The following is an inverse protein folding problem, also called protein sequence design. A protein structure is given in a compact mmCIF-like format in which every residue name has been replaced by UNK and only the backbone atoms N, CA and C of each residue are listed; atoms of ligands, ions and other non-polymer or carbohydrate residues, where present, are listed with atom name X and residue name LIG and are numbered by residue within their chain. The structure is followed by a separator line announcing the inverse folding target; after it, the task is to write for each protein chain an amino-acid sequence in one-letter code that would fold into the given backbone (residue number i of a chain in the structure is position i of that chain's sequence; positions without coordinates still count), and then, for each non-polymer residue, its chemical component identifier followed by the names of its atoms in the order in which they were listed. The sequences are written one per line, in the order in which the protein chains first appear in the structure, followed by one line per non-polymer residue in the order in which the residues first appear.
data_IF_379614848406
#
_entry.id   IF_379614848406
#
_cell.length_a   1.000
_cell.length_b   1.000
_cell.length_c   1.000
_cell.angle_alpha   90.00
_cell.angle_beta   90.00
_cell.angle_gamma   90.00
#
_symmetry.space_group_name_H-M   'P 1'
#
loop_
_entity.id
_entity.type
_entity.pdbx_description
1 polymer ?
#
# COMPACT_ATOMS: atom_id res chain seq x y z
N UNK A 1 -3.34 10.77 15.79
CA UNK A 1 -2.98 9.11 16.50
C UNK A 1 -3.70 8.17 15.70
N UNK A 2 -4.84 8.67 15.32
CA UNK A 2 -5.85 8.13 14.74
C UNK A 2 -5.28 7.14 13.11
N UNK A 3 -4.57 7.60 12.84
CA UNK A 3 -3.70 7.46 11.19
C UNK A 3 -2.67 6.46 11.68
N UNK A 4 -2.11 6.42 12.65
CA UNK A 4 -0.95 5.73 13.23
C UNK A 4 -1.32 4.22 13.67
N UNK A 5 -2.44 4.31 14.38
CA UNK A 5 -3.60 3.21 14.51
C UNK A 5 -4.23 3.02 13.60
N UNK A 6 -5.24 3.62 12.73
CA UNK A 6 -5.59 2.54 11.87
C UNK A 6 -4.77 2.18 10.52
N UNK A 7 -3.85 2.52 10.44
CA UNK A 7 -2.17 1.70 9.72
C UNK A 7 -1.72 0.83 10.31
N UNK A 8 -1.78 0.67 12.08
CA UNK A 8 -1.64 -0.57 12.23
C UNK A 8 -2.78 -1.48 12.44
N UNK A 9 -3.13 -1.21 12.65
CA UNK A 9 -5.03 -2.34 12.96
C UNK A 9 -4.70 -3.00 10.88
N UNK A 10 -4.58 -2.56 10.08
CA UNK A 10 -5.05 -2.27 8.88
C UNK A 10 -3.47 -3.41 8.46
N UNK A 11 -2.36 -3.45 9.15
CA UNK A 11 -1.15 -4.16 9.05
C UNK A 11 -1.69 -5.65 9.49
N UNK A 12 -1.99 -5.34 10.90
CA UNK A 12 -2.02 -6.34 11.36
C UNK A 12 -3.04 -7.33 10.91
N UNK A 13 -4.53 -7.08 10.30
CA UNK A 13 -5.12 -7.91 9.18
C UNK A 13 -4.93 -8.55 8.52
N UNK A 14 -3.69 -7.95 8.00
CA UNK A 14 -2.71 -8.60 6.48
C UNK A 14 -1.84 -9.52 7.33
N UNK A 15 -1.34 -10.06 8.91
CA UNK A 15 -0.48 -10.53 9.36
C UNK A 15 -1.01 -11.86 9.17
N UNK A 16 -2.26 -11.99 9.10
CA UNK A 16 -3.22 -13.48 8.82
C UNK A 16 -3.30 -13.66 7.41
N UNK A 17 -2.43 -12.91 6.17
CA UNK A 17 -2.27 -12.98 4.93
C UNK A 17 -1.26 -14.32 4.80
N UNK A 18 -1.55 -15.46 3.83
CA UNK A 18 -0.04 -16.20 3.14
C UNK A 18 0.98 -15.59 2.61
N UNK A 19 2.47 -16.15 3.21
CA UNK A 19 3.51 -15.41 2.54
C UNK A 19 3.71 -13.97 3.00
N UNK A 20 3.09 -14.09 4.43
CA UNK A 20 3.70 -11.97 5.07
C UNK A 20 4.73 -12.42 4.74
N UNK A 21 5.76 -11.24 5.01
CA UNK A 21 6.98 -10.62 5.53
C UNK A 21 6.91 -9.98 6.29
N UNK A 22 8.05 -9.32 7.48
CA UNK A 22 7.85 -8.35 7.60
C UNK A 22 8.24 -7.06 6.81
N UNK A 23 8.93 -6.89 5.58
CA UNK A 23 8.48 -5.52 4.51
C UNK A 23 7.09 -5.81 4.09
N UNK A 24 6.71 -6.59 3.71
CA UNK A 24 5.15 -6.88 3.65
C UNK A 24 4.39 -6.18 4.54
N UNK A 25 4.43 -6.24 5.59
CA UNK A 25 3.73 -5.61 7.21
C UNK A 25 3.94 -4.62 7.26
N UNK A 26 5.41 -3.84 6.53
CA UNK A 26 5.77 -2.71 6.72
C UNK A 26 5.10 -1.81 5.62
N UNK A 27 5.42 -2.53 4.03
CA UNK A 27 4.29 -1.50 3.01
C UNK A 27 2.69 -1.37 3.72
N UNK A 28 2.27 -2.49 3.69
CA UNK A 28 0.92 -2.33 4.42
C UNK A 28 0.53 -1.66 5.65
N UNK A 29 1.13 -1.13 6.05
CA UNK A 29 1.07 -0.02 7.60
C UNK A 29 1.59 1.21 6.89
N UNK A 30 2.10 1.37 5.94
CA UNK A 30 2.37 2.79 4.85
C UNK A 30 1.32 2.50 3.73
N UNK A 31 0.48 2.20 3.66
CA UNK A 31 -0.48 2.05 2.45
C UNK A 31 -1.42 2.31 3.58
N UNK A 32 -1.66 2.45 4.78
CA UNK A 32 -2.48 2.49 5.51
C UNK A 32 -2.51 4.14 6.15
N UNK A 33 -1.17 4.25 6.20
CA UNK A 33 -1.08 5.69 6.76
C UNK A 33 -1.18 6.65 5.48
N UNK A 34 -0.61 6.27 4.23
CA UNK A 34 -1.07 6.98 3.20
C UNK A 34 -2.43 6.64 2.88
N UNK A 35 -3.28 5.94 2.89
CA UNK A 35 -4.86 6.21 2.67
C UNK A 35 -5.38 7.28 3.68
N UNK A 36 -4.76 7.06 4.75
CA UNK A 36 -5.06 7.84 6.03
C UNK A 36 -5.26 9.66 5.65
N UNK A 37 -4.05 9.63 5.12
CA UNK A 37 -3.31 11.01 4.61
C UNK A 37 -4.04 11.59 3.38
N UNK A 38 -4.23 10.57 2.47
CA UNK A 38 -5.06 10.57 1.42
C UNK A 38 -6.70 11.06 0.98
N UNK A 39 -7.41 10.35 2.34
CA UNK A 39 -8.36 11.05 2.69
C UNK A 39 -9.04 12.15 3.55
N UNK A 40 -8.29 12.56 4.56
CA UNK A 40 -7.52 13.64 5.36
C UNK A 40 -7.58 14.74 4.46
N UNK A 41 -6.49 14.89 3.06
CA UNK A 41 -6.87 15.73 1.91
C UNK A 41 -8.01 16.11 1.43
N UNK A 42 -8.92 15.03 1.25
CA UNK A 42 -10.15 15.08 0.27
C UNK A 42 -10.94 15.09 0.77
N UNK A 43 -11.21 14.59 2.48
CA UNK A 43 -12.61 14.90 3.35
C UNK A 43 -13.82 13.49 2.81
N UNK A 44 -12.71 12.10 1.76
CA UNK A 44 -13.23 11.78 0.96
C UNK A 44 -13.05 10.07 1.40
N UNK A 45 -13.76 9.24 2.13
CA UNK A 45 -13.28 7.87 1.93
C UNK A 45 -13.11 7.09 0.64
N UNK A 46 -14.16 7.71 -0.29
CA UNK A 46 -13.93 7.13 -2.02
C UNK A 46 -13.06 7.27 -2.40
N UNK A 47 -12.29 8.27 -1.85
CA UNK A 47 -10.61 8.42 -2.17
C UNK A 47 -9.96 7.20 -1.77
N UNK A 48 -9.89 7.38 -0.92
CA UNK A 48 -8.77 6.03 -0.05
C UNK A 48 -9.40 4.54 -0.64
N UNK A 49 -10.79 4.05 -0.76
CA UNK A 49 -11.36 3.33 -1.46
C UNK A 49 -10.95 2.32 -2.74
N UNK A 50 -10.95 3.53 -3.55
CA UNK A 50 -10.56 3.89 -4.78
C UNK A 50 -9.12 3.67 -5.40
N UNK A 51 -8.70 4.42 -4.39
CA UNK A 51 -6.90 4.06 -4.69
C UNK A 51 -6.60 2.91 -4.27
N UNK A 52 -7.24 2.09 -3.14
CA UNK A 52 -7.05 0.51 -2.65
C UNK A 52 -7.67 -0.51 -3.97
N UNK A 53 -8.49 -0.01 -4.34
CA UNK A 53 -9.51 -0.71 -5.77
C UNK A 53 -8.51 -0.89 -7.25
N UNK A 54 -7.76 0.29 -7.00
CA UNK A 54 -6.87 0.64 -8.25
C UNK A 54 -5.70 -0.15 -8.18
N UNK A 55 -5.27 -0.06 -7.05
CA UNK A 55 -4.09 -1.13 -6.64
C UNK A 55 -4.36 -2.75 -6.94
N UNK A 56 -5.12 -3.31 -5.93
CA UNK A 56 -5.35 -4.52 -6.46
C UNK A 56 -5.57 -5.25 -7.78
N UNK A 57 -6.59 -4.22 -8.34
CA UNK A 57 -7.08 -4.52 -9.72
C UNK A 57 -6.12 -4.36 -10.82
N UNK A 58 -5.07 -3.39 -10.51
CA UNK A 58 -4.02 -3.33 -11.33
C UNK A 58 -2.72 -3.99 -11.21
N UNK A 59 -2.59 -4.59 -10.17
CA UNK A 59 -1.66 -6.11 -9.41
C UNK A 59 -1.99 -7.39 -9.87
N UNK A 60 -2.89 -7.42 -9.35
CA UNK A 60 -3.63 -9.17 -9.49
C UNK A 60 -4.87 -8.46 -10.85
N UNK A 61 -5.75 -8.40 -11.11
CA UNK A 61 -6.68 -8.28 -12.07
C UNK A 61 -6.08 -7.85 -13.81
N UNK A 62 -5.33 -7.04 -13.70
CA UNK A 62 -5.06 -6.56 -14.82
C UNK A 62 -3.07 -7.26 -14.95
N UNK A 63 -2.46 -7.09 -13.96
CA UNK A 63 -1.27 -7.87 -14.19
C UNK A 63 -0.94 -9.34 -13.80
N UNK A 64 -1.62 -9.87 -13.18
CA UNK A 64 -1.54 -10.79 -12.62
C UNK A 64 -0.77 -11.78 -11.22
N UNK A 65 -0.30 -10.02 -11.35
CA UNK A 65 0.85 -10.59 -9.59
C UNK A 65 -0.02 -10.76 -8.62
N UNK A 66 0.37 -11.94 -7.46
CA UNK A 66 -0.28 -12.05 -6.07
C UNK A 66 -0.66 -10.65 -5.43
N UNK A 67 -1.82 -10.75 -4.69
CA UNK A 67 -2.25 -9.77 -4.20
C UNK A 67 -2.67 -10.06 -3.15
N UNK A 68 -1.81 -9.44 -1.80
CA UNK A 68 -1.55 -10.13 -0.66
C UNK A 68 -1.33 -11.11 -0.46
N UNK A 69 -0.31 -12.30 -1.26
CA UNK A 69 -0.65 -13.09 -0.98
C UNK A 69 -1.25 -14.35 -1.58
N UNK A 70 -2.82 -13.97 -2.02
CA UNK A 70 -3.40 -14.62 -2.97
C UNK A 70 -3.27 -14.82 -4.22
N UNK A 71 -2.95 -15.93 -4.90
CA UNK A 71 -2.82 -15.90 -6.46
C UNK A 71 -3.81 -15.40 -6.99
N UNK A 72 -3.40 -14.85 -8.57
CA UNK A 72 -4.95 -14.04 -9.17
C UNK A 72 -4.75 -14.59 -10.41
N UNK A 73 -5.60 -14.46 -11.59
CA UNK A 73 -5.80 -14.99 -12.88
C UNK A 73 -5.93 -13.53 -13.48
N UNK A 74 -4.76 -12.96 -13.30
CA UNK A 74 -4.88 -11.83 -14.02
C UNK A 74 -5.09 -11.65 -15.74
N UNK A 75 -5.74 -10.52 -16.61
CA UNK A 75 -6.01 -10.60 -18.05
C UNK A 75 -4.36 -10.58 -18.45
N UNK A 76 -3.67 -10.19 -18.32
CA UNK A 76 -2.10 -10.46 -18.60
C UNK A 76 -1.51 -11.40 -17.34
N UNK A 77 -0.44 -12.58 -17.90
CA UNK A 77 0.44 -13.19 -17.50
C UNK A 77 1.87 -12.08 -17.02
N UNK A 78 2.09 -11.72 -16.16
CA UNK A 78 3.36 -10.98 -15.64
C UNK A 78 4.47 -12.11 -15.07
N UNK A 79 5.46 -12.13 -15.85
CA UNK A 79 6.76 -13.14 -15.35
C UNK A 79 7.75 -11.93 -15.20
N UNK A 80 8.13 -12.25 -13.82
CA UNK A 80 8.70 -11.58 -12.51
C UNK A 80 10.19 -12.44 -13.08
N UNK A 81 11.22 -11.70 -13.55
CA UNK A 81 12.47 -12.47 -13.06
C UNK A 81 13.27 -11.88 -12.06
N UNK A 82 14.22 -12.88 -11.56
CA UNK A 82 14.63 -12.56 -10.48
C UNK A 82 14.45 -13.39 -9.22
N UNK A 83 15.32 -13.56 -8.09
CA UNK A 83 15.11 -14.20 -6.74
C UNK A 83 14.78 -13.84 -5.80
N UNK A 84 15.23 -12.61 -5.92
CA UNK A 84 15.52 -11.34 -4.48
C UNK A 84 14.11 -11.25 -4.23
N UNK A 85 13.37 -11.48 -3.06
CA UNK A 85 12.00 -11.25 -2.83
C UNK A 85 12.27 -10.09 -2.21
N UNK A 86 13.16 -9.10 -2.17
CA UNK A 86 13.18 -7.59 -1.56
C UNK A 86 12.94 -6.49 -2.74
N UNK A 87 13.41 -7.25 -3.77
CA UNK A 87 12.68 -6.62 -5.50
C UNK A 87 11.86 -6.99 -5.94
N UNK A 88 11.26 -8.40 -6.15
CA UNK A 88 10.17 -8.94 -6.60
C UNK A 88 9.02 -9.14 -6.09
N UNK A 89 9.02 -8.82 -4.56
CA UNK A 89 7.74 -8.97 -3.61
C UNK A 89 7.46 -10.74 -3.20
N UNK A 90 8.13 -11.60 -4.09
CA UNK A 90 7.97 -12.73 -3.51
C UNK A 90 6.03 -13.38 -3.88
N UNK A 91 6.03 -14.35 -3.13
CA UNK A 91 4.41 -15.09 -3.70
C UNK A 91 3.29 -14.08 -2.40
N UNK A 92 4.47 -13.00 -2.12
CA UNK A 92 3.09 -11.60 -1.54
C UNK A 92 2.48 -11.08 -2.21
N UNK A 93 3.48 -10.79 -3.65
CA UNK A 93 3.23 -10.07 -4.40
C UNK A 93 4.07 -8.57 -4.59
N UNK A 94 3.63 -7.28 -4.96
CA UNK A 94 4.72 -6.14 -5.55
C UNK A 94 4.11 -5.49 -4.04
N UNK A 95 3.11 -6.02 -3.09
CA UNK A 95 3.23 -5.13 -1.70
C UNK A 95 4.54 -5.47 -1.21
N UNK A 96 4.85 -6.26 -1.48
CA UNK A 96 6.29 -7.28 -0.04
C UNK A 96 7.68 -6.99 -0.81
N UNK A 97 7.37 -5.74 -1.55
CA UNK A 97 8.99 -5.22 -2.54
C UNK A 97 9.28 -3.71 -1.84
N UNK A 98 10.78 -3.91 -1.60
CA UNK A 98 11.15 -2.22 -1.69
C UNK A 98 10.76 -1.05 -2.51
N UNK A 99 10.52 -1.41 -3.67
CA UNK A 99 9.90 -0.42 -4.71
C UNK A 99 8.76 0.25 -4.17
N UNK A 100 8.04 -1.01 -3.62
CA UNK A 100 6.35 -0.30 -2.88
C UNK A 100 6.54 0.68 -1.66
N UNK A 101 7.82 0.03 -0.95
CA UNK A 101 8.37 0.93 0.39
C UNK A 101 8.50 2.53 -0.25
N UNK A 102 9.04 2.74 -1.24
CA UNK A 102 9.53 4.50 -1.73
C UNK A 102 8.70 4.52 -2.06
N UNK A 103 8.37 4.18 -2.83
CA UNK A 103 6.82 4.69 -3.56
C UNK A 103 5.59 5.36 -2.28
N UNK A 104 5.53 4.64 -1.46
CA UNK A 104 4.73 4.40 -0.36
C UNK A 104 5.50 5.74 0.43
N UNK A 105 5.96 5.90 0.88
CA UNK A 105 7.09 6.94 1.77
C UNK A 105 6.97 8.47 0.62
N UNK A 106 7.27 8.34 -0.33
CA UNK A 106 7.60 9.27 -1.21
C UNK A 106 6.23 10.03 -1.44
N UNK A 107 5.25 9.19 -1.89
CA UNK A 107 3.28 9.89 -1.70
C UNK A 107 3.10 10.14 -0.56
N UNK A 108 3.35 9.88 0.71
CA UNK A 108 2.75 10.08 2.02
C UNK A 108 3.50 11.27 2.18
N UNK A 109 5.07 11.07 1.96
CA UNK A 109 5.48 12.64 2.20
C UNK A 109 5.12 13.91 1.31
N UNK A 110 5.03 13.45 0.15
CA UNK A 110 4.36 14.41 -0.61
C UNK A 110 3.10 14.77 -0.32
N UNK A 111 2.22 14.22 -0.20
CA UNK A 111 0.90 14.70 0.19
C UNK A 111 1.26 15.49 2.02
N UNK A 112 1.73 15.37 2.99
CA UNK A 112 2.26 15.50 3.81
C UNK A 112 2.77 17.61 3.65
N UNK A 113 3.78 17.57 3.14
CA UNK A 113 4.61 18.95 2.36
C UNK A 113 3.40 19.48 2.08
N UNK A 114 2.51 19.43 1.42
CA UNK A 114 1.80 19.90 0.60
C UNK A 114 0.85 20.22 1.81
N UNK A 115 -0.04 19.37 2.59
CA UNK A 115 -0.65 19.72 3.56
C UNK A 115 -0.03 21.00 4.50
N UNK A 116 1.15 20.84 5.08
CA UNK A 116 2.02 21.34 5.72
C UNK A 116 1.67 23.22 5.14
N UNK A 117 2.08 23.10 3.80
CA UNK A 117 2.51 24.28 2.65
C UNK A 117 1.04 24.69 2.68
N UNK A 118 -0.18 24.14 2.75
CA UNK A 118 -1.45 25.08 2.34
C UNK A 118 -1.81 25.06 3.85
N UNK A 119 -1.14 25.32 5.24
CA UNK A 119 -1.70 25.29 6.31
C UNK A 119 -2.94 24.29 6.90
N UNK A 120 -2.82 22.88 6.38
CA UNK A 120 -3.87 22.24 6.18
C UNK A 120 -3.73 20.89 7.44
N UNK A 121 -2.71 21.27 8.38
CA UNK A 121 -2.43 20.02 9.24
C UNK A 121 -2.67 19.93 10.74
N UNK A 122 -3.23 20.73 10.75
CA UNK A 122 -4.03 20.81 12.05
C UNK A 122 -4.70 19.67 13.11
N UNK A 123 -4.63 18.77 12.62
CA UNK A 123 -5.44 17.71 13.07
C UNK A 123 -4.77 16.05 12.29
N UNK A 124 -3.60 16.34 11.75
CA UNK A 124 -3.10 15.00 11.15
C UNK A 124 -2.50 13.83 12.08
N UNK A 125 -1.94 14.76 13.28
CA UNK A 125 -1.09 13.79 13.71
C UNK A 125 -1.80 13.74 15.40
#
# INVERSE_FOLDING_TARGET
MALLGSGLLFALVHALNPNVSLLALVNVFLAGCFFGVLMYKTGSLLAAIGAHITWNWVQGALLGIPVSGTTESGYFRTIIHGDNPLLTGGQFGAEAALSTTIVLAVLTLVLLLYLYKTKQINSIV
#
